data_IF_261023717951
#
_entry.id   IF_261023717951
#
_cell.length_a   1.000
_cell.length_b   1.000
_cell.length_c   1.000
_cell.angle_alpha   90.00
_cell.angle_beta   90.00
_cell.angle_gamma   90.00
#
_symmetry.space_group_name_H-M   'P 1'
#
loop_
_entity.id
_entity.type
_entity.pdbx_description
1 polymer ?
#
# COMPACT_ATOMS: atom_id res chain seq x y z
N UNK A 1 -1.86 7.60 -7.71
CA UNK A 1 -2.48 6.86 -6.59
C UNK A 1 -3.89 6.14 -7.24
N UNK A 2 -4.18 5.19 -6.40
CA UNK A 2 -4.78 4.19 -6.17
C UNK A 2 -6.59 4.33 -5.86
N UNK A 3 -7.67 4.15 -6.62
CA UNK A 3 -8.56 3.90 -5.58
C UNK A 3 -9.21 2.42 -5.51
N UNK A 4 -9.15 2.36 -4.60
CA UNK A 4 -10.02 0.84 -4.35
C UNK A 4 -11.51 0.91 -3.12
N UNK A 5 -12.58 0.91 -3.98
CA UNK A 5 -13.98 1.59 -2.80
C UNK A 5 -13.63 3.32 -2.75
N UNK A 6 -13.99 3.61 -1.64
CA UNK A 6 -14.27 4.78 -1.49
C UNK A 6 -13.26 5.23 -0.56
N UNK A 7 -12.05 4.23 -1.21
CA UNK A 7 -10.32 4.71 -0.21
C UNK A 7 -9.69 5.12 -1.65
N UNK A 8 -8.61 6.14 -1.37
CA UNK A 8 -7.73 6.67 -2.24
C UNK A 8 -6.18 6.18 -1.39
N UNK A 9 -5.37 5.40 -1.90
CA UNK A 9 -3.86 5.51 -1.68
C UNK A 9 -2.92 5.88 -2.29
N UNK A 10 -2.56 6.85 -1.32
CA UNK A 10 -0.97 7.91 -2.24
C UNK A 10 0.01 7.49 -1.32
N UNK A 11 1.07 7.58 -1.90
CA UNK A 11 2.49 7.59 -1.33
C UNK A 11 2.48 8.96 -0.77
N UNK A 12 3.34 9.29 0.01
CA UNK A 12 3.50 10.40 0.90
C UNK A 12 3.88 11.24 0.35
N UNK A 13 5.25 10.81 -0.86
CA UNK A 13 5.46 11.69 -1.43
C UNK A 13 4.72 12.97 -2.55
N UNK A 14 3.87 12.00 -3.15
CA UNK A 14 2.63 12.56 -3.67
C UNK A 14 1.82 12.84 -3.44
N UNK A 15 1.48 12.96 -1.79
CA UNK A 15 -0.13 13.83 -1.70
C UNK A 15 -0.36 14.86 -1.77
N UNK A 16 0.29 16.01 -2.38
CA UNK A 16 0.46 17.48 -3.09
C UNK A 16 -0.54 16.93 -4.47
N UNK A 17 -0.81 15.88 -5.10
CA UNK A 17 -1.62 15.42 -5.85
C UNK A 17 -2.87 15.10 -5.71
N UNK A 18 -3.31 15.09 -4.27
CA UNK A 18 -4.81 15.00 -4.06
C UNK A 18 -5.60 16.27 -4.51
N UNK A 19 -7.10 15.99 -4.21
CA UNK A 19 -8.19 17.02 -4.01
C UNK A 19 -7.23 18.09 -2.91
N UNK A 20 -7.56 19.68 -3.01
CA UNK A 20 -7.38 20.73 -1.88
C UNK A 20 -8.01 20.04 -0.50
N UNK A 21 -9.02 19.65 -0.75
CA UNK A 21 -9.88 19.67 0.27
C UNK A 21 -9.62 18.01 0.98
N UNK A 22 -9.12 16.77 0.60
CA UNK A 22 -8.52 15.93 0.62
C UNK A 22 -6.93 16.35 1.78
N UNK A 23 -6.01 16.80 0.96
CA UNK A 23 -4.81 17.71 1.24
C UNK A 23 -5.47 18.10 2.62
N UNK A 24 -6.40 19.06 3.09
CA UNK A 24 -6.39 19.78 4.32
C UNK A 24 -6.95 18.65 5.37
N UNK A 25 -7.67 17.69 5.06
CA UNK A 25 -8.11 16.30 5.56
C UNK A 25 -7.05 15.87 6.22
N UNK A 26 -6.07 15.61 5.40
CA UNK A 26 -4.68 14.82 5.90
C UNK A 26 -3.85 15.68 6.56
N UNK A 27 -3.54 17.06 6.63
CA UNK A 27 -3.18 17.87 7.46
C UNK A 27 -3.80 17.99 8.72
N UNK A 28 -5.02 18.17 8.68
CA UNK A 28 -6.03 17.96 10.29
C UNK A 28 -5.60 16.47 11.01
N UNK A 29 -5.53 15.16 9.76
CA UNK A 29 -5.37 14.14 10.74
C UNK A 29 -3.70 14.09 10.96
N UNK A 30 -2.51 14.60 10.63
CA UNK A 30 -1.20 14.86 11.25
C UNK A 30 -1.53 15.48 12.45
N UNK A 31 -2.34 16.01 12.74
CA UNK A 31 -2.30 16.46 14.11
C UNK A 31 -2.48 15.82 15.81
N UNK A 32 -2.99 14.61 15.49
CA UNK A 32 -3.38 13.21 15.98
C UNK A 32 -2.48 11.77 16.23
N UNK A 33 -1.10 12.24 15.74
CA UNK A 33 -0.24 11.87 15.18
C UNK A 33 0.75 11.79 16.24
N UNK A 34 1.30 10.73 16.87
CA UNK A 34 2.35 10.70 17.90
C UNK A 34 3.79 10.87 16.93
N UNK A 35 4.81 11.13 17.11
CA UNK A 35 6.19 11.58 16.86
C UNK A 35 6.71 10.00 15.97
N UNK A 36 6.55 9.05 16.52
CA UNK A 36 7.22 7.91 15.72
C UNK A 36 6.61 7.92 14.31
N UNK A 37 5.26 7.46 14.53
CA UNK A 37 4.01 7.52 13.43
C UNK A 37 4.57 8.32 12.23
N UNK A 38 4.11 9.71 12.77
CA UNK A 38 4.08 10.93 11.68
C UNK A 38 5.92 10.49 10.82
N UNK A 39 6.91 10.15 11.23
CA UNK A 39 8.44 9.96 10.91
C UNK A 39 8.27 9.06 9.89
N UNK A 40 7.16 7.52 10.27
CA UNK A 40 7.88 6.24 9.23
C UNK A 40 6.58 6.18 8.58
N UNK A 41 5.58 6.64 8.43
CA UNK A 41 4.27 6.82 7.38
C UNK A 41 4.57 6.49 5.78
N UNK A 42 4.59 5.98 4.95
CA UNK A 42 4.69 6.01 3.14
C UNK A 42 3.56 5.33 2.82
N UNK A 43 2.71 5.55 3.36
CA UNK A 43 1.42 5.58 2.36
C UNK A 43 -0.19 6.17 3.21
N UNK A 44 -0.30 6.75 2.88
CA UNK A 44 -1.65 7.90 3.06
C UNK A 44 -2.81 6.86 2.45
N UNK A 45 -4.06 6.59 3.19
CA UNK A 45 -5.46 6.37 2.73
C UNK A 45 -6.29 7.12 3.26
N UNK A 46 -7.36 7.61 2.23
CA UNK A 46 -8.03 8.26 2.54
C UNK A 46 -9.39 8.29 2.02
N UNK A 47 -10.36 8.46 2.87
CA UNK A 47 -11.53 8.35 2.71
C UNK A 47 -12.12 9.37 1.84
N UNK A 48 -12.76 8.80 0.70
CA UNK A 48 -13.77 10.35 -0.35
C UNK A 48 -15.04 10.51 0.07
N UNK A 49 -15.63 9.37 1.05
CA UNK A 49 -17.17 9.68 1.74
C UNK A 49 -16.92 10.02 3.34
N UNK A 50 -16.42 9.52 3.86
CA UNK A 50 -16.16 9.90 5.46
C UNK A 50 -14.95 10.29 5.96
N UNK A 51 -14.52 11.08 6.42
CA UNK A 51 -13.41 11.94 7.13
C UNK A 51 -12.54 10.98 8.06
N UNK A 52 -11.94 10.23 7.10
CA UNK A 52 -11.46 9.18 7.52
C UNK A 52 -9.95 9.00 6.99
N UNK A 53 -8.74 9.27 7.63
CA UNK A 53 -7.77 9.25 6.88
C UNK A 53 -6.84 7.73 7.71
N UNK A 54 -5.78 7.04 6.72
CA UNK A 54 -5.22 6.56 7.72
C UNK A 54 -3.53 6.69 7.22
N UNK A 55 -2.75 6.81 8.02
CA UNK A 55 -1.19 6.91 7.89
C UNK A 55 -0.73 5.60 8.43
N UNK A 56 -0.17 4.67 7.27
CA UNK A 56 -0.01 3.30 6.77
C UNK A 56 1.71 2.83 6.62
N UNK A 57 1.93 2.17 7.76
CA UNK A 57 4.04 2.00 7.80
C UNK A 57 4.06 0.87 7.15
N UNK A 58 4.74 0.64 5.78
CA UNK A 58 5.27 -0.44 5.11
C UNK A 58 7.21 0.07 4.83
N UNK A 59 7.19 -0.45 5.70
CA UNK A 59 9.00 -0.17 6.27
C UNK A 59 9.96 -0.66 4.68
N UNK A 60 9.50 -1.47 3.90
CA UNK A 60 10.45 -2.28 2.81
C UNK A 60 9.47 -1.63 2.00
N UNK A 61 8.93 -0.61 1.42
CA UNK A 61 7.67 0.08 0.62
C UNK A 61 8.25 -0.21 -0.63
N UNK A 62 9.91 0.80 -0.59
CA UNK A 62 10.56 1.02 -1.95
C UNK A 62 11.62 -0.39 -2.06
N UNK A 63 11.85 -0.99 -0.88
CA UNK A 63 12.78 -2.23 -1.69
C UNK A 63 11.99 -3.60 -1.41
N UNK A 64 11.06 -3.95 -1.30
CA UNK A 64 10.54 -5.34 -1.32
C UNK A 64 9.85 -5.12 -2.24
N UNK A 65 9.54 -6.22 -3.28
CA UNK A 65 8.23 -6.27 -4.48
C UNK A 65 7.27 -5.99 -4.03
N UNK A 66 6.73 -7.42 -2.75
CA UNK A 66 4.85 -7.47 -2.31
C UNK A 66 5.71 -6.41 -0.73
N UNK A 67 5.67 -4.92 -0.54
CA UNK A 67 6.07 -4.72 0.79
C UNK A 67 4.69 -5.61 1.77
N UNK A 68 5.44 -5.11 2.96
CA UNK A 68 4.34 -5.62 3.92
C UNK A 68 3.86 -4.47 4.93
N UNK A 69 2.99 -4.41 5.35
CA UNK A 69 1.84 -3.64 6.05
C UNK A 69 2.20 -3.66 7.54
N UNK A 70 2.85 -2.94 8.09
CA UNK A 70 3.75 -3.35 9.38
C UNK A 70 2.48 -3.06 10.45
N UNK A 71 2.16 -1.29 10.49
CA UNK A 71 0.86 -0.86 11.00
C UNK A 71 0.34 0.20 10.58
N UNK A 72 -1.01 0.52 10.45
CA UNK A 72 -1.41 1.59 10.32
C UNK A 72 -2.25 2.50 11.77
N UNK A 73 -1.80 3.82 11.45
CA UNK A 73 -2.89 4.53 12.68
C UNK A 73 -3.57 5.75 12.10
N UNK A 74 -5.34 5.03 12.06
CA UNK A 74 -6.40 5.78 11.45
C UNK A 74 -6.65 6.72 12.45
N UNK A 75 -7.07 7.33 11.65
CA UNK A 75 -7.88 8.72 12.02
C UNK A 75 -9.17 9.14 11.84
N UNK A 76 -10.27 9.13 12.19
CA UNK A 76 -11.57 9.97 12.13
C UNK A 76 -11.71 11.26 12.32
N UNK A 77 -11.71 12.01 11.83
CA UNK A 77 -11.95 13.48 12.09
C UNK A 77 -13.11 14.13 12.48
N UNK A 78 -14.37 13.70 12.61
CA UNK A 78 -15.86 13.27 13.09
C UNK A 78 -15.62 13.51 14.64
N UNK A 79 -15.29 12.26 14.81
CA UNK A 79 -15.25 11.82 16.34
C UNK A 79 -13.97 11.92 16.88
N UNK A 80 -12.78 12.09 16.43
CA UNK A 80 -11.35 12.38 16.91
C UNK A 80 -10.56 11.57 17.16
N UNK A 81 -11.17 10.03 17.09
CA UNK A 81 -10.96 8.56 17.41
C UNK A 81 -9.19 8.08 16.56
N UNK A 82 -8.33 7.81 17.39
CA UNK A 82 -7.40 7.24 17.05
C UNK A 82 -7.39 6.03 17.03
N UNK A 83 -7.02 5.17 16.25
CA UNK A 83 -6.96 3.26 16.47
C UNK A 83 -6.09 3.18 15.36
N UNK A 84 -5.27 2.32 16.19
CA UNK A 84 -3.98 1.35 15.62
C UNK A 84 -4.09 0.33 15.23
N UNK A 85 -3.87 -0.01 14.30
CA UNK A 85 -4.16 -1.51 13.62
C UNK A 85 -2.96 -2.26 12.79
N UNK A 86 -2.22 -3.29 13.51
CA UNK A 86 -1.21 -4.00 12.77
C UNK A 86 -2.07 -4.78 11.95
N UNK A 87 -1.07 -4.89 11.25
CA UNK A 87 -0.81 -4.90 9.49
C UNK A 87 -1.06 -6.40 9.38
N UNK A 88 -1.10 -7.36 10.04
CA UNK A 88 -1.35 -8.83 9.97
C UNK A 88 -0.68 -9.71 8.89
N UNK A 89 0.34 -9.27 8.20
CA UNK A 89 1.53 -10.02 7.17
C UNK A 89 0.53 -9.81 6.03
N UNK A 90 -0.04 -8.85 5.83
CA UNK A 90 -0.76 -8.42 4.68
C UNK A 90 0.38 -7.49 3.98
N UNK A 91 0.16 -7.65 2.68
CA UNK A 91 1.35 -7.06 1.45
C UNK A 91 0.79 -6.09 0.56
N UNK A 92 1.39 -5.37 0.22
CA UNK A 92 0.96 -4.40 -1.36
C UNK A 92 1.01 -5.29 -2.52
N UNK A 93 0.08 -5.45 -2.95
CA UNK A 93 0.17 -5.83 -4.35
C UNK A 93 -0.35 -4.14 -5.41
N UNK A 94 0.88 -4.02 -6.22
CA UNK A 94 0.77 -3.04 -7.04
C UNK A 94 1.14 -1.82 -7.07
N UNK A 95 2.08 -1.75 -5.70
CA UNK A 95 2.75 -0.48 -5.16
C UNK A 95 2.91 0.54 -5.91
N UNK A 96 3.30 0.32 -7.02
CA UNK A 96 3.48 1.24 -8.35
C UNK A 96 2.42 1.74 -8.38
N UNK A 97 0.88 1.95 -8.18
CA UNK A 97 -0.49 2.54 -8.11
C UNK A 97 -0.48 3.80 -7.55
N UNK A 98 0.35 3.84 -6.46
CA UNK A 98 0.51 4.54 -5.34
C UNK A 98 1.09 5.54 -5.45
N UNK A 99 2.02 5.60 -6.84
CA UNK A 99 2.70 6.88 -6.67
C UNK A 99 2.62 7.15 -8.35
N UNK A 100 3.23 8.45 -8.38
CA UNK A 100 2.76 8.52 -10.34
C UNK A 100 3.93 8.24 -10.64
N UNK A 101 4.30 8.20 -12.28
CA UNK A 101 5.56 7.54 -13.51
C UNK A 101 7.05 8.52 -13.07
N UNK A 102 6.76 9.63 -11.90
CA UNK A 102 7.77 9.99 -11.71
C UNK A 102 8.66 9.46 -10.19
N UNK A 103 8.45 8.53 -9.79
CA UNK A 103 8.99 7.45 -9.01
C UNK A 103 9.99 7.10 -9.37
N UNK A 104 11.19 7.51 -8.71
CA UNK A 104 12.41 6.81 -8.74
C UNK A 104 12.79 6.40 -7.40
N UNK A 105 12.03 5.76 -6.69
CA UNK A 105 12.69 5.10 -5.38
C UNK A 105 12.34 3.54 -5.97
N UNK A 106 11.56 3.02 -7.05
CA UNK A 106 12.02 1.48 -7.13
C UNK A 106 11.91 1.73 -8.25
N UNK A 107 11.61 0.52 -9.62
CA UNK A 107 11.39 -0.02 -10.65
C UNK A 107 10.01 -0.29 -10.82
N UNK A 108 9.03 1.04 -11.58
CA UNK A 108 7.97 0.69 -12.04
C UNK A 108 7.99 -0.14 -13.16
N UNK A 109 8.90 -0.15 -13.97
CA UNK A 109 8.64 -1.67 -15.33
C UNK A 109 8.57 -2.64 -14.52
N UNK A 110 9.77 -3.31 -13.21
CA UNK A 110 10.16 -4.27 -13.44
C UNK A 110 8.40 -4.27 -12.44
N UNK A 111 7.66 -3.97 -11.61
CA UNK A 111 6.75 -3.97 -10.75
C UNK A 111 5.62 -4.50 -11.89
N UNK A 112 5.43 -4.07 -12.81
CA UNK A 112 4.22 -4.07 -13.70
C UNK A 112 4.58 -5.58 -14.94
N UNK A 113 5.91 -5.67 -15.07
CA UNK A 113 6.23 -6.98 -15.72
C UNK A 113 6.02 -8.05 -14.67
N UNK A 114 5.85 -7.95 -13.33
CA UNK A 114 6.24 -9.26 -12.47
C UNK A 114 4.35 -9.41 -12.12
N UNK A 115 3.85 -8.36 -12.44
CA UNK A 115 1.98 -8.13 -12.30
C UNK A 115 1.58 -8.88 -13.59
N UNK A 116 2.27 -9.05 -14.42
CA UNK A 116 1.79 -9.56 -15.85
C UNK A 116 2.26 -10.98 -15.42
N UNK A 117 3.40 -11.26 -15.16
CA UNK A 117 4.13 -12.86 -14.73
C UNK A 117 3.08 -13.74 -14.19
N UNK A 118 2.73 -13.00 -13.04
CA UNK A 118 2.20 -14.18 -11.76
C UNK A 118 0.60 -14.16 -12.09
N UNK A 119 -0.05 -13.02 -13.38
CA UNK A 119 -1.51 -12.93 -13.09
C UNK A 119 -1.68 -13.54 -14.60
N UNK A 120 -1.00 -14.11 -15.01
CA UNK A 120 -0.98 -14.81 -16.34
C UNK A 120 -0.70 -16.32 -16.14
N UNK A 121 -0.05 -16.81 -14.40
CA UNK A 121 0.16 -18.07 -14.21
C UNK A 121 -0.59 -18.25 -13.24
N UNK A 122 -1.07 -17.31 -12.11
CA UNK A 122 -1.96 -17.98 -11.26
C UNK A 122 -3.69 -17.56 -11.94
N UNK A 123 -4.25 -19.00 -11.16
CA UNK A 123 -5.56 -19.39 -11.73
C UNK A 123 -6.58 -17.90 -11.18
N UNK A 124 -7.17 -17.58 -11.95
CA UNK A 124 -8.45 -16.15 -11.87
C UNK A 124 -9.65 -16.50 -11.25
N UNK A 125 -9.51 -17.66 -10.35
CA UNK A 125 -10.74 -17.78 -9.20
C UNK A 125 -10.39 -16.93 -7.98
N UNK A 126 -11.61 -16.55 -7.32
CA UNK A 126 -11.73 -15.85 -6.34
C UNK A 126 -11.41 -16.36 -4.77
N UNK A 127 -11.14 -17.88 -4.57
CA UNK A 127 -10.35 -18.39 -3.46
C UNK A 127 -8.74 -18.18 -3.52
N UNK A 128 -8.19 -17.73 -4.68
CA UNK A 128 -6.88 -17.00 -4.98
C UNK A 128 -6.64 -15.59 -4.90
N UNK A 129 -7.67 -14.88 -5.62
CA UNK A 129 -7.98 -13.48 -5.40
C UNK A 129 -7.50 -13.30 -3.46
N UNK A 130 -8.68 -13.80 -3.22
CA UNK A 130 -8.96 -13.00 -1.90
C UNK A 130 -7.38 -13.25 -0.29
N UNK A 131 -7.06 -13.57 -1.32
CA UNK A 131 -5.95 -14.56 -0.33
C UNK A 131 -4.42 -13.85 -0.12
N UNK A 132 -4.18 -14.00 -2.14
CA UNK A 132 -2.70 -13.57 -1.93
C UNK A 132 -2.26 -11.82 -1.68
N UNK A 133 -3.59 -11.31 -0.82
CA UNK A 133 -2.87 -10.20 -0.37
C UNK A 133 -2.26 -10.54 1.37
N UNK A 134 -2.13 -11.88 1.55
CA UNK A 134 -1.49 -12.22 3.24
C UNK A 134 0.14 -13.15 2.71
N UNK A 135 1.07 -12.37 3.28
CA UNK A 135 2.37 -12.81 3.22
C UNK A 135 2.51 -14.67 2.85
N UNK A 136 2.10 -14.69 3.88
CA UNK A 136 2.18 -16.73 3.96
C UNK A 136 1.58 -17.18 2.71
N UNK A 137 0.07 -17.01 2.22
CA UNK A 137 -0.22 -17.91 1.72
C UNK A 137 0.06 -16.88 -0.16
N UNK A 138 1.01 -16.07 -0.09
CA UNK A 138 2.00 -15.78 -1.33
C UNK A 138 2.62 -16.54 -1.64
N UNK A 139 3.85 -16.57 -0.33
CA UNK A 139 4.89 -17.33 -0.77
C UNK A 139 4.56 -18.41 -1.09
N UNK A 140 3.52 -19.11 -0.53
CA UNK A 140 3.21 -20.59 -0.58
C UNK A 140 2.86 -21.05 -2.18
N UNK A 141 2.22 -19.78 -2.69
CA UNK A 141 1.24 -19.45 -4.25
C UNK A 141 2.58 -19.69 -4.90
N UNK A 142 3.34 -18.45 -5.09
CA UNK A 142 4.46 -18.51 -5.70
C UNK A 142 5.76 -20.14 -5.66
N UNK A 143 6.01 -20.33 -4.57
CA UNK A 143 6.60 -21.68 -4.32
C UNK A 143 5.56 -23.12 -5.39
N UNK A 144 4.24 -23.16 -5.24
CA UNK A 144 3.43 -24.09 -5.78
C UNK A 144 3.49 -23.68 -7.41
N UNK A 145 3.40 -22.51 -7.60
CA UNK A 145 3.24 -22.10 -9.41
C UNK A 145 5.27 -22.23 -9.90
N UNK A 146 5.99 -21.77 -9.29
CA UNK A 146 7.29 -21.89 -9.35
C UNK A 146 7.50 -20.84 -9.61
N UNK A 147 6.87 -19.48 -9.19
CA UNK A 147 7.14 -18.23 -9.69
C UNK A 147 8.04 -17.68 -9.11
N UNK A 148 9.36 -18.20 -9.24
CA UNK A 148 10.77 -17.52 -8.71
C UNK A 148 11.35 -16.17 -9.49
N UNK A 149 11.67 -15.71 -8.74
CA UNK A 149 12.33 -14.08 -9.11
C UNK A 149 13.72 -14.91 -10.00
N UNK A 150 13.99 -14.19 -11.24
CA UNK A 150 15.16 -14.03 -11.59
C UNK A 150 15.60 -13.36 -10.95
N UNK A 151 16.67 -13.28 -10.51
CA UNK A 151 18.31 -12.82 -9.72
C UNK A 151 18.80 -12.28 -11.49
N UNK A 152 18.36 -11.33 -11.98
CA UNK A 152 19.49 -10.82 -12.94
C UNK A 152 20.52 -10.52 -12.12
N UNK A 153 21.68 -11.86 -11.86
CA UNK A 153 22.94 -11.79 -11.44
C UNK A 153 23.49 -10.64 -12.32
N UNK A 154 23.73 -9.43 -12.18
CA UNK A 154 24.47 -8.63 -12.87
C UNK A 154 26.09 -8.58 -12.78
#
# INVERSE_FOLDING_TARGET
MKKIGHNLYVHVKFIMELDKELIEEVILATKYLDKDTFKEFNVIKVNIKKPEVSFIISKDFDEAREPEIHYSVKVNLDTEKVTKVKGKEQIYHHKWQFANENYSDFDVNESKAWLERWTNILPAKREVKSRIGYKKYWDEILKKYNLRYKRVIL
#
